data_IF_227992149143
#
_entry.id   IF_227992149143
#
_cell.length_a   1.000
_cell.length_b   1.000
_cell.length_c   1.000
_cell.angle_alpha   90.00
_cell.angle_beta   90.00
_cell.angle_gamma   90.00
#
_symmetry.space_group_name_H-M   'P 1'
#
loop_
_entity.id
_entity.type
_entity.pdbx_description
1 polymer ?
#
# COMPACT_ATOMS: atom_id res chain seq x y z
N UNK A 1 -12.33 9.23 -92.42
CA UNK A 1 -13.50 8.14 -92.21
C UNK A 1 -12.86 7.38 -91.79
N UNK A 2 -13.41 7.32 -90.36
CA UNK A 2 -13.48 6.15 -89.15
C UNK A 2 -11.86 5.10 -88.99
N UNK A 3 -11.21 5.34 -88.23
CA UNK A 3 -10.55 4.64 -87.49
C UNK A 3 -10.81 3.40 -86.35
N UNK A 4 -10.93 2.71 -87.49
CA UNK A 4 -11.04 0.94 -86.60
C UNK A 4 -10.60 1.28 -85.18
N UNK A 5 -11.00 1.40 -84.61
CA UNK A 5 -10.05 1.23 -83.05
C UNK A 5 -10.02 -0.48 -83.01
N UNK A 6 -8.90 -1.12 -82.78
CA UNK A 6 -8.61 -2.20 -82.66
C UNK A 6 -9.29 -2.94 -81.35
N UNK A 7 -10.16 -3.93 -81.67
CA UNK A 7 -10.92 -3.93 -79.96
C UNK A 7 -10.08 -4.69 -79.12
N UNK A 8 -10.77 -3.80 -77.86
CA UNK A 8 -10.01 -3.35 -76.79
C UNK A 8 -9.80 -4.98 -75.78
N UNK A 9 -8.60 -5.70 -76.19
CA UNK A 9 -8.18 -7.33 -75.47
C UNK A 9 -8.59 -7.04 -73.88
N UNK A 10 -9.71 -6.87 -73.43
CA UNK A 10 -10.16 -7.11 -71.92
C UNK A 10 -9.40 -8.17 -71.01
N UNK A 11 -7.94 -7.55 -70.63
CA UNK A 11 -7.47 -8.26 -69.97
C UNK A 11 -8.19 -8.61 -68.80
N UNK A 12 -8.63 -9.62 -68.72
CA UNK A 12 -9.12 -10.06 -67.14
C UNK A 12 -8.20 -9.75 -65.72
N UNK A 13 -7.09 -10.19 -66.14
CA UNK A 13 -6.49 -9.96 -64.68
C UNK A 13 -5.95 -8.19 -64.34
N UNK A 14 -6.39 -7.90 -65.01
CA UNK A 14 -6.62 -6.11 -64.76
C UNK A 14 -7.83 -5.57 -64.14
N UNK A 15 -8.87 -6.48 -63.96
CA UNK A 15 -9.97 -6.36 -63.02
C UNK A 15 -9.91 -6.80 -61.91
N UNK A 16 -8.98 -8.13 -61.98
CA UNK A 16 -9.19 -9.05 -60.45
C UNK A 16 -8.41 -8.34 -59.44
N UNK A 17 -6.83 -7.31 -59.85
CA UNK A 17 -5.73 -6.49 -59.36
C UNK A 17 -6.65 -5.59 -58.40
N UNK A 18 -7.12 -4.79 -59.00
CA UNK A 18 -8.19 -4.00 -58.69
C UNK A 18 -9.48 -4.01 -57.68
N UNK A 19 -9.88 -5.10 -57.85
CA UNK A 19 -11.05 -5.52 -56.58
C UNK A 19 -10.41 -6.05 -55.78
N UNK A 20 -9.08 -6.82 -55.51
CA UNK A 20 -7.91 -7.12 -54.50
C UNK A 20 -7.72 -5.73 -53.55
N UNK A 21 -7.14 -5.09 -54.26
CA UNK A 21 -6.52 -3.67 -53.59
C UNK A 21 -7.82 -2.79 -53.32
N UNK A 22 -8.68 -2.57 -53.69
CA UNK A 22 -10.24 -2.05 -52.99
C UNK A 22 -10.53 -3.45 -51.65
N UNK A 23 -10.65 -4.22 -51.87
CA UNK A 23 -10.84 -5.41 -51.00
C UNK A 23 -9.61 -4.97 -49.74
N UNK A 24 -8.65 -4.96 -50.10
CA UNK A 24 -7.53 -4.64 -48.89
C UNK A 24 -7.05 -3.46 -48.21
N UNK A 25 -7.77 -2.32 -49.03
CA UNK A 25 -8.28 -1.20 -47.98
C UNK A 25 -9.13 -1.21 -46.94
N UNK A 26 -10.45 -1.82 -47.95
CA UNK A 26 -11.55 -1.92 -46.86
C UNK A 26 -11.23 -2.68 -45.43
N UNK A 27 -10.20 -3.70 -45.44
CA UNK A 27 -9.94 -4.70 -44.38
C UNK A 27 -9.34 -4.29 -43.57
N UNK A 28 -7.92 -3.69 -44.62
CA UNK A 28 -6.68 -2.90 -43.13
C UNK A 28 -7.74 -1.49 -42.73
N UNK A 29 -8.75 -0.71 -43.15
CA UNK A 29 -9.03 -0.29 -42.46
C UNK A 29 -10.23 -0.40 -41.02
N UNK A 30 -10.65 -1.32 -41.61
CA UNK A 30 -11.51 -2.14 -40.93
C UNK A 30 -10.53 -2.41 -39.22
N UNK A 31 -9.38 -3.14 -39.45
CA UNK A 31 -8.68 -4.02 -38.80
C UNK A 31 -8.09 -2.70 -38.09
N UNK A 32 -7.31 -1.40 -38.26
CA UNK A 32 -7.15 -0.52 -37.40
C UNK A 32 -7.78 0.02 -36.97
N UNK A 33 -9.18 0.28 -37.26
CA UNK A 33 -10.45 0.73 -36.07
C UNK A 33 -10.23 -0.11 -35.01
N UNK A 34 -10.69 -1.56 -35.08
CA UNK A 34 -10.99 -2.25 -33.96
C UNK A 34 -9.48 -2.45 -32.99
N UNK A 35 -8.33 -2.42 -33.78
CA UNK A 35 -7.16 -2.07 -32.44
C UNK A 35 -7.27 -0.76 -31.74
N UNK A 36 -7.13 -0.01 -32.73
CA UNK A 36 -7.64 1.17 -31.81
C UNK A 36 -8.50 1.20 -30.42
N UNK A 37 -10.06 0.69 -31.04
CA UNK A 37 -10.83 0.93 -29.99
C UNK A 37 -10.04 -0.38 -28.90
N UNK A 38 -9.45 -1.75 -28.77
CA UNK A 38 -9.17 -2.32 -27.84
C UNK A 38 -7.98 -1.84 -27.53
N UNK A 39 -7.07 -1.16 -27.59
CA UNK A 39 -6.37 0.09 -27.69
C UNK A 39 -6.60 1.33 -26.54
N UNK A 40 -7.68 1.79 -26.71
CA UNK A 40 -8.52 2.87 -26.15
C UNK A 40 -9.50 1.98 -25.14
N UNK A 41 -10.11 0.53 -25.40
CA UNK A 41 -10.50 -0.08 -23.60
C UNK A 41 -9.22 -0.68 -22.93
N UNK A 42 -8.60 -0.88 -23.15
CA UNK A 42 -7.82 -1.60 -22.53
C UNK A 42 -6.90 -0.67 -21.48
N UNK A 43 -6.07 0.66 -22.36
CA UNK A 43 -6.68 1.88 -21.45
C UNK A 43 -6.93 2.61 -20.49
N UNK A 44 -8.65 2.27 -20.73
CA UNK A 44 -9.53 2.84 -19.70
C UNK A 44 -9.35 1.72 -18.80
N UNK A 45 -9.49 0.53 -18.96
CA UNK A 45 -9.44 -0.68 -17.71
C UNK A 45 -8.05 -0.62 -16.88
N UNK A 46 -7.01 -0.16 -17.85
CA UNK A 46 -5.33 0.08 -17.10
C UNK A 46 -5.84 0.95 -15.70
N UNK A 47 -6.75 2.56 -16.27
CA UNK A 47 -6.32 3.65 -15.63
C UNK A 47 -7.43 3.09 -14.20
N UNK A 48 -8.29 2.47 -14.36
CA UNK A 48 -9.69 1.88 -13.43
C UNK A 48 -8.77 1.41 -12.79
N UNK A 49 -7.61 0.28 -12.89
CA UNK A 49 -6.96 -0.88 -11.82
C UNK A 49 -6.31 -0.29 -11.12
N UNK A 50 -5.40 0.85 -12.07
CA UNK A 50 -4.85 2.06 -10.81
C UNK A 50 -5.59 2.54 -9.78
N UNK A 51 -6.52 3.32 -10.13
CA UNK A 51 -7.64 3.62 -9.09
C UNK A 51 -7.82 2.75 -8.10
N UNK A 52 -8.15 2.31 -8.95
CA UNK A 52 -8.41 0.71 -7.55
C UNK A 52 -7.51 0.58 -6.46
N UNK A 53 -6.25 0.00 -7.18
CA UNK A 53 -4.93 0.19 -6.53
C UNK A 53 -4.37 0.84 -5.08
N UNK A 54 -4.49 1.98 -5.95
CA UNK A 54 -4.11 3.50 -5.15
C UNK A 54 -5.12 3.40 -3.81
N UNK A 55 -6.46 3.29 -4.36
CA UNK A 55 -7.34 3.69 -3.15
C UNK A 55 -7.16 2.46 -2.04
N UNK A 56 -7.27 1.15 -2.67
CA UNK A 56 -6.83 -0.04 -1.81
C UNK A 56 -5.72 0.17 -0.66
N UNK A 57 -4.57 0.69 -1.24
CA UNK A 57 -3.19 1.29 -0.34
C UNK A 57 -3.49 2.27 0.71
N UNK A 58 -4.00 2.91 0.21
CA UNK A 58 -4.95 4.52 0.96
C UNK A 58 -5.71 3.90 1.83
N UNK A 59 -6.70 2.87 1.82
CA UNK A 59 -7.54 2.86 2.82
C UNK A 59 -6.91 1.25 3.80
N UNK A 60 -5.98 0.55 3.13
CA UNK A 60 -5.38 -0.19 3.97
C UNK A 60 -4.72 0.51 4.78
N UNK A 61 -4.18 1.39 4.70
CA UNK A 61 -3.04 2.74 5.75
C UNK A 61 -3.48 3.03 6.25
N UNK A 62 -4.87 3.59 6.20
CA UNK A 62 -5.44 4.38 6.80
C UNK A 62 -6.31 3.75 7.87
N UNK A 63 -6.47 2.32 7.94
CA UNK A 63 -7.64 1.66 7.95
C UNK A 63 -6.51 1.03 9.58
N UNK A 64 -5.20 0.30 9.01
CA UNK A 64 -3.98 0.04 10.39
C UNK A 64 -3.70 1.51 10.76
N UNK A 65 -3.67 2.61 10.34
CA UNK A 65 -3.31 3.99 11.46
C UNK A 65 -4.03 4.31 12.34
N UNK A 66 -5.95 3.84 12.24
CA UNK A 66 -6.31 4.67 13.74
C UNK A 66 -5.81 3.66 14.56
N UNK A 67 -5.84 2.23 13.93
CA UNK A 67 -5.61 1.51 15.17
C UNK A 67 -4.68 1.13 16.02
N UNK A 68 -3.22 1.79 15.85
CA UNK A 68 -2.18 2.01 16.58
C UNK A 68 -2.45 3.33 16.96
N UNK A 69 -2.65 2.82 18.81
CA UNK A 69 -2.53 3.31 19.29
C UNK A 69 -1.06 4.26 19.43
N UNK A 70 -1.20 5.42 19.45
CA UNK A 70 0.03 6.32 19.75
C UNK A 70 0.37 5.87 21.56
N UNK A 71 1.26 5.42 22.04
CA UNK A 71 1.46 5.55 23.19
C UNK A 71 2.41 6.49 23.51
N UNK A 72 1.65 7.51 24.05
CA UNK A 72 2.49 8.61 24.30
C UNK A 72 2.21 7.76 25.94
N UNK A 73 3.31 9.05 26.77
CA UNK A 73 4.28 7.96 28.10
C UNK A 73 2.79 8.58 28.82
N UNK A 74 1.99 9.49 28.50
CA UNK A 74 0.39 9.93 29.26
C UNK A 74 -0.56 8.63 29.59
N UNK A 75 -0.50 7.57 28.38
CA UNK A 75 -1.06 6.77 27.92
C UNK A 75 -1.15 5.27 29.11
N UNK A 76 0.04 5.22 29.47
CA UNK A 76 1.02 4.06 30.59
C UNK A 76 0.01 4.38 31.74
N UNK A 77 -0.78 3.82 32.61
CA UNK A 77 -1.37 4.07 34.00
C UNK A 77 -1.10 2.65 34.54
N UNK A 78 -0.24 1.89 34.96
CA UNK A 78 -0.28 0.77 35.93
C UNK A 78 -1.20 0.86 36.91
N UNK A 79 -2.03 -0.48 37.52
CA UNK A 79 -1.97 -0.43 39.07
C UNK A 79 -1.02 0.02 39.67
N UNK A 80 -1.03 0.49 41.07
CA UNK A 80 -0.22 0.73 41.76
C UNK A 80 0.08 0.36 43.51
N UNK A 81 0.46 0.21 43.96
CA UNK A 81 0.20 -0.16 45.50
C UNK A 81 -0.11 0.98 46.25
N UNK A 82 -1.30 1.52 46.64
CA UNK A 82 -1.14 2.85 47.74
C UNK A 82 -0.70 2.20 48.39
N UNK A 83 -0.21 3.25 49.62
CA UNK A 83 0.12 3.32 50.76
C UNK A 83 0.37 4.57 51.59
N UNK A 84 -0.30 3.63 53.25
CA UNK A 84 -1.09 4.21 54.18
C UNK A 84 -0.07 4.64 54.91
N UNK A 85 0.30 5.90 55.34
CA UNK A 85 0.67 6.43 56.81
C UNK A 85 0.65 6.93 57.73
N UNK A 86 1.13 7.04 58.54
CA UNK A 86 0.69 7.89 59.95
C UNK A 86 0.64 8.83 59.59
N UNK A 87 0.88 10.14 61.07
CA UNK A 87 1.14 11.59 60.96
C UNK A 87 2.44 11.88 61.09
N UNK A 88 3.45 10.82 61.15
CA UNK A 88 5.14 10.87 61.23
C UNK A 88 5.71 10.40 60.06
N UNK A 89 4.92 9.49 59.30
CA UNK A 89 5.21 9.17 58.04
C UNK A 89 5.84 7.89 58.03
N UNK A 90 5.32 7.32 59.25
CA UNK A 90 5.50 5.60 58.91
C UNK A 90 4.36 4.76 58.23
N UNK A 91 4.90 3.90 57.89
CA UNK A 91 4.03 2.76 57.25
C UNK A 91 3.23 2.28 57.53
N UNK A 92 2.01 2.32 57.64
CA UNK A 92 1.03 1.49 58.55
C UNK A 92 0.59 0.26 57.12
N UNK A 93 -0.16 0.58 55.85
CA UNK A 93 -0.25 -0.79 55.47
C UNK A 93 0.05 -0.21 53.98
N UNK A 94 0.43 -1.45 53.31
CA UNK A 94 0.26 -1.31 51.34
C UNK A 94 -1.14 -1.84 50.92
N UNK A 95 -2.25 -1.15 50.06
CA UNK A 95 -3.03 -2.02 49.42
C UNK A 95 -2.82 -1.86 48.32
N UNK A 96 -2.48 -3.01 47.84
CA UNK A 96 -2.57 -4.05 46.18
C UNK A 96 -3.70 -4.71 45.93
N UNK A 97 -3.95 -4.52 44.72
CA UNK A 97 -5.22 -5.49 44.12
C UNK A 97 -3.85 -6.55 43.57
N UNK A 98 -4.53 -7.55 42.41
CA UNK A 98 -3.53 -8.81 42.13
C UNK A 98 -2.02 -8.51 42.61
N UNK A 99 -1.35 -7.02 42.01
CA UNK A 99 -0.20 -6.54 41.73
C UNK A 99 0.01 -5.94 42.65
N UNK A 100 1.51 -6.82 43.49
CA UNK A 100 2.38 -5.64 43.57
C UNK A 100 3.11 -4.79 43.47
N UNK A 101 2.85 -3.95 42.76
CA UNK A 101 3.94 -2.73 42.36
C UNK A 101 4.55 -1.78 42.84
N UNK A 102 5.45 -1.14 43.18
CA UNK A 102 5.75 0.09 43.68
C UNK A 102 5.44 1.35 42.72
N UNK A 103 6.08 2.58 43.11
CA UNK A 103 6.42 3.45 42.09
C UNK A 103 6.92 3.50 41.26
N UNK A 104 7.07 3.87 40.65
CA UNK A 104 7.91 3.91 38.93
C UNK A 104 8.65 4.70 39.05
N UNK A 105 10.09 4.36 38.86
CA UNK A 105 11.26 4.97 39.46
C UNK A 105 12.03 5.79 38.22
N UNK A 106 12.53 6.69 38.10
CA UNK A 106 13.22 7.07 36.80
C UNK A 106 14.13 6.54 36.25
N UNK A 107 14.96 6.56 35.82
CA UNK A 107 15.75 6.02 35.02
C UNK A 107 17.79 6.18 35.83
N UNK A 108 17.24 7.52 35.85
CA UNK A 108 18.03 7.88 36.94
C UNK A 108 18.27 7.16 38.68
N UNK A 109 17.39 6.61 38.86
CA UNK A 109 17.06 6.09 40.26
C UNK A 109 17.68 4.59 40.23
N UNK A 110 17.52 4.07 38.85
CA UNK A 110 18.02 2.82 38.91
C UNK A 110 19.52 2.60 38.81
N UNK A 111 20.10 1.85 39.79
CA UNK A 111 21.15 1.81 39.19
C UNK A 111 22.29 1.10 38.50
N UNK A 112 23.43 1.63 37.75
CA UNK A 112 23.63 1.32 36.05
C UNK A 112 23.74 0.04 35.64
N UNK A 113 24.80 -0.56 36.93
CA UNK A 113 24.82 -2.24 36.99
C UNK A 113 23.30 -3.37 36.57
N UNK A 114 22.42 -2.82 37.01
CA UNK A 114 21.15 -3.42 37.18
C UNK A 114 20.73 -3.05 35.30
N UNK A 115 20.54 -1.83 35.30
CA UNK A 115 20.26 -1.62 33.66
C UNK A 115 20.93 -1.98 32.59
N UNK A 116 22.24 -2.21 33.24
CA UNK A 116 22.81 -2.88 31.89
C UNK A 116 23.01 -4.37 31.96
N UNK A 117 22.75 -5.18 33.04
CA UNK A 117 22.59 -6.33 33.10
C UNK A 117 21.68 -7.12 32.80
N UNK A 118 20.32 -6.26 32.66
CA UNK A 118 18.87 -6.62 32.08
C UNK A 118 18.77 -6.81 30.53
N UNK A 119 19.83 -5.29 29.92
CA UNK A 119 19.99 -4.90 28.46
C UNK A 119 20.76 -5.77 27.91
N UNK A 120 21.80 -6.99 28.39
CA UNK A 120 22.40 -7.70 28.63
C UNK A 120 21.59 -9.09 28.43
N UNK A 121 21.13 -9.38 28.89
CA UNK A 121 20.39 -10.51 29.04
C UNK A 121 19.19 -10.82 27.97
N UNK A 122 18.06 -9.31 27.89
CA UNK A 122 17.34 -9.43 26.61
C UNK A 122 17.69 -8.92 25.54
N UNK A 123 17.95 -7.78 25.43
CA UNK A 123 18.95 -7.17 24.14
C UNK A 123 19.95 -6.73 24.28
N UNK A 124 21.13 -6.74 23.55
CA UNK A 124 21.88 -6.24 24.06
C UNK A 124 22.40 -4.66 22.96
N UNK A 125 21.39 -5.05 21.80
CA UNK A 125 21.09 -4.03 21.36
C UNK A 125 20.09 -3.45 20.82
N UNK A 126 19.55 -3.40 22.37
CA UNK A 126 18.13 -2.08 22.68
C UNK A 126 19.20 -0.50 22.80
N UNK A 127 20.00 -0.26 22.50
CA UNK A 127 20.68 1.12 22.62
C UNK A 127 21.07 1.53 21.15
N UNK A 128 20.86 0.18 20.67
CA UNK A 128 21.45 1.11 18.67
C UNK A 128 20.44 0.70 18.07
N UNK A 129 18.66 0.60 18.67
CA UNK A 129 18.26 1.03 17.69
C UNK A 129 17.40 2.51 17.69
N UNK A 130 16.92 2.83 16.50
CA UNK A 130 16.57 4.31 16.66
C UNK A 130 14.90 4.24 16.09
#
# INVERSE_FOLDING_TARGET
MNDLKDPEILDPSAQDEDDEEEQSVSITQRIIGWLWFFFKVGFAFSVILLIMTVGAVIGIVKGFSEQVPIITDRSYRPNLTTQVFDNRGRLLAKLHATENRTRILATSEIPKFIRQAIVAIEDERFYQHY
#
